data_IF_730971079606
#
_entry.id   IF_730971079606
#
_cell.length_a   1.000
_cell.length_b   1.000
_cell.length_c   1.000
_cell.angle_alpha   90.00
_cell.angle_beta   90.00
_cell.angle_gamma   90.00
#
_symmetry.space_group_name_H-M   'P 1'
#
loop_
_entity.id
_entity.type
_entity.pdbx_description
1 polymer ?
#
# COMPACT_ATOMS: atom_id res chain seq x y z
N UNK A 1 30.21 -1.07 25.27
CA UNK A 1 29.97 -2.37 24.30
C UNK A 1 28.59 -3.15 23.88
N UNK A 2 28.24 -3.62 24.98
CA UNK A 2 26.62 -3.85 24.77
C UNK A 2 25.82 -2.45 23.98
N UNK A 3 25.92 -1.79 23.98
CA UNK A 3 25.12 -0.46 23.53
C UNK A 3 25.57 -0.64 21.60
N UNK A 4 26.20 -0.84 21.73
CA UNK A 4 26.88 -0.67 20.23
C UNK A 4 26.60 -1.74 19.54
N UNK A 5 26.82 -2.68 19.98
CA UNK A 5 26.42 -4.02 19.33
C UNK A 5 25.01 -4.51 19.04
N UNK A 6 23.94 -3.36 20.32
CA UNK A 6 22.21 -3.63 19.87
C UNK A 6 21.67 -2.34 19.05
N UNK A 7 22.71 -1.30 18.51
CA UNK A 7 22.69 -0.17 17.55
C UNK A 7 22.79 -0.89 16.00
N UNK A 8 23.50 -1.81 16.41
CA UNK A 8 24.19 -2.38 15.01
C UNK A 8 23.04 -3.41 14.86
N UNK A 9 22.76 -4.35 15.39
CA UNK A 9 21.79 -5.22 15.02
C UNK A 9 20.07 -4.59 14.87
N UNK A 10 20.04 -3.33 15.24
CA UNK A 10 18.65 -2.64 15.01
C UNK A 10 19.20 -1.54 13.19
N UNK A 11 20.57 -1.41 13.16
CA UNK A 11 20.45 -0.80 11.72
C UNK A 11 20.85 -2.24 11.05
N UNK A 12 21.41 -3.16 10.69
CA UNK A 12 21.35 -4.44 10.38
C UNK A 12 19.72 -5.17 9.47
N UNK A 13 18.48 -5.02 11.30
CA UNK A 13 17.60 -4.87 10.65
C UNK A 13 16.80 -4.55 9.76
N UNK A 14 16.84 -2.59 10.25
CA UNK A 14 16.08 -2.14 9.54
C UNK A 14 16.85 -2.33 7.82
N UNK A 15 18.10 -2.75 7.94
CA UNK A 15 18.58 -3.09 6.23
C UNK A 15 17.68 -3.92 5.70
N UNK A 16 17.97 -4.90 6.58
CA UNK A 16 17.07 -6.20 6.39
C UNK A 16 15.64 -6.46 5.75
N UNK A 17 14.98 -5.15 6.75
CA UNK A 17 13.60 -5.21 6.45
C UNK A 17 13.63 -3.86 4.75
N UNK A 18 14.31 -3.22 4.63
CA UNK A 18 14.21 -2.70 3.77
C UNK A 18 14.86 -3.11 2.35
N UNK A 19 15.36 -4.40 2.29
CA UNK A 19 15.99 -5.18 1.20
C UNK A 19 14.79 -6.29 0.93
N UNK A 20 14.48 -6.67 1.79
CA UNK A 20 13.15 -7.35 1.67
C UNK A 20 11.53 -6.91 1.16
N UNK A 21 11.84 -5.61 1.07
CA UNK A 21 10.61 -4.84 1.49
C UNK A 21 10.79 -4.28 -0.26
N UNK A 22 11.99 -3.97 -0.50
CA UNK A 22 12.39 -3.70 -2.17
C UNK A 22 11.97 -4.83 -3.05
N UNK A 23 12.58 -5.59 -2.82
CA UNK A 23 12.76 -6.71 -3.34
C UNK A 23 11.18 -7.47 -3.78
N UNK A 24 10.63 -7.52 -2.68
CA UNK A 24 9.16 -7.91 -2.52
C UNK A 24 8.02 -6.78 -3.60
N UNK A 25 8.65 -5.76 -3.42
CA UNK A 25 8.05 -4.60 -3.64
C UNK A 25 7.45 -4.44 -5.74
N UNK A 26 9.41 -4.81 -6.16
CA UNK A 26 9.54 -4.99 -7.12
C UNK A 26 8.98 -5.76 -7.96
N UNK A 27 9.07 -7.19 -7.21
CA UNK A 27 8.75 -8.07 -7.64
C UNK A 27 7.22 -8.32 -8.22
N UNK A 28 6.43 -8.16 -7.08
CA UNK A 28 5.06 -6.97 -7.19
C UNK A 28 4.90 -6.61 -8.42
N UNK A 29 4.94 -5.45 -8.33
CA UNK A 29 4.92 -4.32 -9.55
C UNK A 29 5.39 -5.42 -11.00
N UNK A 30 6.04 -6.08 -10.89
CA UNK A 30 7.05 -6.87 -12.07
C UNK A 30 5.65 -7.60 -12.52
N UNK A 31 4.85 -8.74 -11.56
CA UNK A 31 4.08 -9.30 -11.85
C UNK A 31 2.36 -8.61 -12.09
N UNK A 32 2.16 -7.67 -11.70
CA UNK A 32 0.77 -6.66 -12.05
C UNK A 32 0.88 -6.26 -13.44
N UNK A 33 2.08 -5.90 -13.74
CA UNK A 33 1.99 -4.83 -15.00
C UNK A 33 2.36 -5.77 -15.82
N UNK A 34 2.85 -7.47 -15.65
CA UNK A 34 2.99 -8.03 -16.48
C UNK A 34 1.72 -8.65 -16.73
N UNK A 35 0.59 -9.55 -15.72
CA UNK A 35 -0.46 -9.88 -15.99
C UNK A 35 -1.05 -8.67 -16.39
N UNK A 36 -1.23 -7.49 -16.27
CA UNK A 36 -1.87 -6.69 -17.14
C UNK A 36 -1.69 -6.75 -18.86
N UNK A 37 -0.66 -6.40 -18.84
CA UNK A 37 0.46 -6.93 -20.28
C UNK A 37 -0.48 -8.09 -21.17
N UNK A 38 -0.35 -9.18 -20.46
CA UNK A 38 -0.76 -10.91 -20.58
C UNK A 38 -2.30 -10.39 -21.14
N UNK A 39 -3.23 -9.89 -20.62
CA UNK A 39 -4.51 -10.31 -20.95
C UNK A 39 -4.74 -9.25 -21.27
N UNK A 40 -4.16 -8.50 -21.74
CA UNK A 40 -4.58 -7.56 -23.50
C UNK A 40 -4.30 -8.31 -24.45
N UNK A 41 -3.03 -8.83 -24.68
CA UNK A 41 -1.91 -9.88 -25.43
C UNK A 41 -2.71 -10.70 -25.81
N UNK A 42 -3.55 -11.41 -24.44
CA UNK A 42 -4.58 -12.60 -24.91
C UNK A 42 -5.78 -12.17 -25.74
N UNK A 43 -6.38 -11.17 -25.35
CA UNK A 43 -7.10 -10.91 -25.57
C UNK A 43 -7.06 -10.02 -27.49
N UNK A 44 -6.40 -9.74 -27.94
CA UNK A 44 -5.91 -9.16 -28.87
C UNK A 44 -5.19 -10.65 -29.49
N UNK A 45 -4.50 -11.49 -29.46
CA UNK A 45 -4.46 -12.62 -30.14
C UNK A 45 -5.86 -13.75 -30.81
N UNK A 46 -6.64 -13.68 -29.63
CA UNK A 46 -8.02 -14.33 -29.70
C UNK A 46 -8.64 -13.54 -31.02
N UNK A 47 -8.12 -12.27 -31.50
CA UNK A 47 -9.03 -10.95 -32.52
C UNK A 47 -7.76 -11.52 -33.55
N UNK A 48 -6.91 -12.65 -33.76
CA UNK A 48 -5.75 -12.76 -34.73
C UNK A 48 -4.86 -11.66 -35.29
N UNK A 49 -4.50 -10.47 -34.26
CA UNK A 49 -4.09 -9.63 -34.52
C UNK A 49 -2.81 -10.00 -33.42
N UNK A 50 -1.76 -9.74 -34.51
CA UNK A 50 -0.23 -9.56 -33.73
C UNK A 50 -0.24 -8.66 -32.62
N UNK A 51 0.45 -8.94 -31.61
CA UNK A 51 1.16 -8.21 -30.49
C UNK A 51 2.09 -7.10 -30.56
N UNK A 52 2.19 -6.01 -29.65
CA UNK A 52 2.66 -4.77 -30.23
C UNK A 52 4.68 -4.75 -29.91
N UNK A 53 5.15 -5.87 -30.41
CA UNK A 53 5.94 -6.44 -30.25
C UNK A 53 7.04 -5.46 -31.35
N UNK A 54 8.32 -5.27 -31.21
CA UNK A 54 9.60 -5.14 -32.26
C UNK A 54 9.29 -5.33 -33.42
N UNK A 55 8.95 -6.41 -34.01
CA UNK A 55 9.07 -7.08 -35.07
C UNK A 55 7.25 -6.30 -36.19
N UNK A 56 6.38 -5.82 -35.40
CA UNK A 56 4.90 -5.66 -35.95
C UNK A 56 4.87 -4.64 -35.81
N UNK A 57 5.18 -3.48 -35.13
CA UNK A 57 5.22 -2.22 -35.20
C UNK A 57 4.92 -1.48 -36.48
N UNK A 58 5.29 -2.05 -37.83
CA UNK A 58 5.71 -1.32 -38.74
C UNK A 58 3.82 -1.73 -39.77
N UNK A 59 3.18 -2.67 -39.02
CA UNK A 59 1.32 -3.10 -39.59
C UNK A 59 0.54 -1.89 -38.90
N UNK A 60 0.86 -1.49 -37.80
CA UNK A 60 0.20 -0.35 -37.35
C UNK A 60 -0.08 0.80 -37.45
N UNK A 61 1.15 1.12 -38.16
CA UNK A 61 1.03 2.56 -39.17
C UNK A 61 -0.04 3.16 -39.65
N UNK A 62 -0.99 2.42 -40.51
CA UNK A 62 -1.93 1.92 -41.56
C UNK A 62 -2.87 1.15 -40.76
N UNK A 63 -3.97 1.72 -40.01
CA UNK A 63 -4.70 0.66 -39.17
C UNK A 63 -5.79 0.29 -40.34
N UNK A 64 -6.43 -0.62 -40.70
CA UNK A 64 -7.93 -0.41 -40.97
C UNK A 64 -9.13 -0.66 -40.54
N UNK A 65 -9.98 -0.05 -40.74
CA UNK A 65 -11.09 0.38 -39.57
C UNK A 65 -11.91 -1.38 -38.92
N UNK A 66 -11.35 -2.14 -39.80
CA UNK A 66 -11.82 -3.76 -39.18
C UNK A 66 -10.78 -4.05 -37.66
N UNK A 67 -9.80 -3.50 -38.11
CA UNK A 67 -8.63 -3.79 -37.26
C UNK A 67 -8.55 -2.82 -35.83
N UNK A 68 -9.27 -1.59 -36.28
CA UNK A 68 -9.63 -0.17 -35.24
C UNK A 68 -10.40 -1.02 -34.52
N UNK A 69 -11.65 -1.56 -34.79
CA UNK A 69 -12.89 -2.15 -34.54
C UNK A 69 -12.20 -3.37 -33.56
N UNK A 70 -11.74 -4.87 -33.84
CA UNK A 70 -11.18 -5.72 -33.48
C UNK A 70 -10.54 -5.18 -32.16
N UNK A 71 -9.04 -3.91 -32.24
CA UNK A 71 -8.82 -3.39 -31.25
C UNK A 71 -9.59 -2.75 -30.47
N UNK A 72 -10.43 -2.24 -30.38
CA UNK A 72 -11.52 -1.75 -29.66
C UNK A 72 -12.17 -2.95 -28.37
N UNK A 73 -12.90 -4.12 -29.42
CA UNK A 73 -13.30 -5.08 -28.63
C UNK A 73 -12.47 -6.22 -27.62
N UNK A 74 -10.71 -6.16 -28.25
CA UNK A 74 -9.81 -6.60 -27.39
C UNK A 74 -9.93 -5.66 -25.92
N UNK A 75 -9.69 -4.46 -25.88
CA UNK A 75 -9.21 -3.46 -24.87
C UNK A 75 -10.64 -3.09 -24.43
N UNK A 76 -11.91 -3.33 -24.73
CA UNK A 76 -13.39 -3.46 -23.57
C UNK A 76 -13.43 -5.08 -23.36
N UNK A 77 -12.73 -6.53 -23.52
CA UNK A 77 -12.42 -7.31 -22.84
C UNK A 77 -11.60 -7.38 -21.79
N UNK A 78 -10.72 -6.86 -22.24
CA UNK A 78 -9.41 -6.38 -21.31
C UNK A 78 -9.98 -6.03 -19.78
N UNK A 79 -10.53 -4.41 -20.15
CA UNK A 79 -10.69 -3.70 -19.76
C UNK A 79 -11.73 -4.12 -18.29
N UNK A 80 -12.77 -5.13 -18.90
CA UNK A 80 -14.09 -5.84 -18.20
C UNK A 80 -13.11 -7.20 -16.80
N UNK A 81 -12.17 -7.89 -17.38
CA UNK A 81 -11.32 -8.69 -17.18
C UNK A 81 -10.56 -8.37 -15.87
N UNK A 82 -9.78 -7.06 -16.65
CA UNK A 82 -9.22 -6.00 -15.10
C UNK A 82 -9.85 -5.53 -14.24
N UNK A 83 -11.30 -5.20 -14.83
CA UNK A 83 -12.11 -4.87 -13.67
C UNK A 83 -12.62 -5.67 -12.76
N UNK A 84 -13.14 -6.81 -13.22
CA UNK A 84 -13.58 -8.45 -12.12
C UNK A 84 -12.07 -8.41 -11.55
N UNK A 85 -11.06 -8.79 -11.27
CA UNK A 85 -10.04 -9.39 -11.06
C UNK A 85 -9.67 -8.19 -10.03
N UNK A 86 -9.47 -6.85 -10.23
CA UNK A 86 -9.38 -5.77 -8.96
C UNK A 86 -10.03 -5.39 -8.26
N UNK A 87 -11.91 -5.93 -8.57
CA UNK A 87 -13.08 -5.72 -7.77
C UNK A 87 -12.57 -6.89 -7.13
N UNK A 88 -12.72 -8.02 -7.26
CA UNK A 88 -12.16 -9.04 -6.36
C UNK A 88 -10.89 -8.72 -5.03
N UNK A 89 -9.89 -8.50 -6.14
CA UNK A 89 -8.94 -8.28 -4.98
C UNK A 89 -9.20 -7.25 -4.23
N UNK A 90 -9.58 -6.21 -3.93
CA UNK A 90 -9.70 -4.53 -3.66
C UNK A 90 -10.89 -5.09 -2.84
N UNK A 91 -11.88 -5.73 -2.99
CA UNK A 91 -13.05 -6.14 -1.92
C UNK A 91 -12.20 -6.82 -0.75
N UNK A 92 -12.17 -8.51 -1.14
CA UNK A 92 -11.67 -9.23 -0.34
C UNK A 92 -10.14 -8.87 0.35
N UNK A 93 -9.22 -8.42 -0.18
CA UNK A 93 -8.10 -7.85 0.25
C UNK A 93 -8.11 -7.02 1.55
N UNK A 94 -9.08 -5.94 1.77
CA UNK A 94 -9.54 -4.88 2.68
C UNK A 94 -10.07 -6.13 4.04
N UNK A 95 -10.81 -7.21 3.47
CA UNK A 95 -11.13 -8.01 4.63
C UNK A 95 -10.07 -8.60 5.08
N UNK A 96 -9.52 -9.28 4.66
CA UNK A 96 -8.06 -9.91 4.95
C UNK A 96 -7.41 -8.93 5.74
N UNK A 97 -6.76 -7.88 5.07
CA UNK A 97 -6.21 -7.12 5.61
C UNK A 97 -6.73 -6.82 7.30
N UNK A 98 -8.14 -6.57 7.53
CA UNK A 98 -8.42 -6.57 9.03
C UNK A 98 -8.24 -7.87 9.64
N UNK A 99 -8.32 -9.43 8.95
CA UNK A 99 -7.94 -10.24 9.79
C UNK A 99 -6.44 -10.53 10.54
N UNK A 100 -5.50 -10.04 9.19
CA UNK A 100 -4.10 -9.94 9.44
C UNK A 100 -4.05 -9.37 10.39
N UNK A 101 -4.41 -7.78 10.54
CA UNK A 101 -4.17 -7.36 11.56
C UNK A 101 -4.29 -7.67 12.90
N UNK A 102 -5.10 -8.43 12.99
CA UNK A 102 -5.52 -8.94 14.29
C UNK A 102 -4.43 -9.84 14.94
N UNK A 103 -4.03 -10.82 13.50
CA UNK A 103 -3.21 -11.78 13.55
C UNK A 103 -2.20 -11.71 14.32
N UNK A 104 -1.54 -10.57 13.81
CA UNK A 104 -0.23 -9.73 13.84
C UNK A 104 -0.22 -9.42 15.31
N UNK A 105 -1.04 -9.14 15.71
CA UNK A 105 -1.33 -8.25 17.04
C UNK A 105 -1.21 -9.79 18.26
N UNK A 106 -1.53 -10.89 17.43
CA UNK A 106 -1.94 -12.08 18.37
C UNK A 106 -0.57 -13.41 18.56
N UNK A 107 0.23 -13.64 17.13
CA UNK A 107 0.85 -14.48 16.81
C UNK A 107 2.64 -13.60 16.62
N UNK A 108 2.19 -12.42 16.51
CA UNK A 108 3.59 -11.16 16.42
C UNK A 108 3.45 -11.46 14.99
N UNK A 109 4.56 -10.55 14.79
CA UNK A 109 4.85 -9.52 13.61
C UNK A 109 5.05 -10.40 11.95
N UNK A 110 6.33 -11.30 13.20
CA UNK A 110 6.78 -12.06 11.69
C UNK A 110 6.30 -13.59 11.17
N UNK A 111 5.06 -13.76 11.84
CA UNK A 111 4.16 -14.60 11.64
C UNK A 111 3.04 -14.48 10.63
N UNK A 112 2.77 -13.07 11.20
CA UNK A 112 1.65 -11.90 10.22
C UNK A 112 2.32 -11.79 8.63
N UNK A 113 3.81 -11.62 8.75
CA UNK A 113 4.40 -10.94 7.15
C UNK A 113 4.65 -12.74 6.84
N UNK A 114 4.67 -13.18 7.52
CA UNK A 114 5.05 -14.70 6.70
C UNK A 114 3.73 -15.28 5.81
N UNK A 115 2.52 -14.86 6.52
CA UNK A 115 1.39 -15.18 5.87
C UNK A 115 0.86 -14.45 4.71
N UNK A 116 0.98 -13.00 4.58
CA UNK A 116 0.93 -12.37 3.64
C UNK A 116 1.81 -12.61 2.37
N UNK A 117 3.51 -13.41 3.08
CA UNK A 117 4.46 -13.36 1.58
C UNK A 117 3.87 -14.71 1.31
N UNK A 118 3.03 -15.68 1.95
CA UNK A 118 2.78 -16.70 1.03
C UNK A 118 1.47 -16.96 0.25
N UNK A 119 0.72 -15.56 0.23
CA UNK A 119 -0.55 -15.50 -0.55
C UNK A 119 0.33 -14.48 -1.60
N UNK A 120 1.39 -13.54 -1.27
CA UNK A 120 2.26 -13.19 -2.72
C UNK A 120 2.57 -14.29 -3.93
N UNK A 121 3.58 -15.46 -2.86
CA UNK A 121 4.04 -16.14 -3.59
C UNK A 121 2.96 -17.25 -4.25
N UNK A 122 1.94 -17.12 -3.92
CA UNK A 122 0.71 -18.16 -4.55
C UNK A 122 -0.06 -17.51 -5.63
N UNK A 123 0.01 -15.64 -5.48
CA UNK A 123 -0.15 -14.88 -6.53
C UNK A 123 0.62 -14.76 -7.63
N UNK A 124 2.03 -14.69 -7.21
CA UNK A 124 2.90 -14.38 -8.23
C UNK A 124 3.41 -16.07 -9.01
N UNK A 125 3.48 -17.12 -8.05
CA UNK A 125 3.06 -18.27 -8.87
C UNK A 125 2.28 -18.54 -9.01
N UNK A 126 0.76 -18.37 -9.54
CA UNK A 126 0.00 -18.44 -10.08
C UNK A 126 -0.28 -18.31 -12.00
N UNK A 127 0.17 -16.55 -11.63
CA UNK A 127 0.18 -15.86 -12.79
C UNK A 127 1.68 -16.25 -13.60
N UNK A 128 2.25 -16.60 -12.64
CA UNK A 128 3.85 -17.13 -13.70
C UNK A 128 3.40 -18.68 -14.35
N UNK A 129 2.47 -19.14 -13.82
CA UNK A 129 1.75 -20.14 -14.63
C UNK A 129 0.95 -20.33 -15.66
N UNK A 130 0.26 -19.29 -15.53
CA UNK A 130 -0.94 -18.65 -16.37
C UNK A 130 -0.14 -18.71 -17.54
N UNK A 131 0.61 -17.56 -16.95
CA UNK A 131 1.45 -16.81 -18.38
C UNK A 131 2.69 -17.58 -19.12
N UNK A 132 3.34 -18.26 -18.47
CA UNK A 132 4.22 -19.71 -19.11
C UNK A 132 3.78 -20.68 -20.12
N UNK A 133 2.58 -21.28 -19.44
CA UNK A 133 1.29 -22.26 -20.04
C UNK A 133 0.89 -21.39 -21.18
N UNK A 134 0.32 -19.80 -21.56
CA UNK A 134 -0.53 -19.54 -22.59
C UNK A 134 -1.56 -20.00 -22.13
N UNK A 135 -2.38 -20.07 -20.85
CA UNK A 135 -3.35 -20.53 -20.28
C UNK A 135 -4.50 -19.28 -20.36
N UNK A 136 -5.75 -19.51 -20.25
CA UNK A 136 -6.73 -18.19 -20.46
C UNK A 136 -6.66 -17.52 -19.66
N UNK A 137 -6.45 -16.33 -19.86
CA UNK A 137 -6.77 -15.02 -19.51
C UNK A 137 -7.73 -14.54 -18.42
N UNK A 138 -8.61 -15.50 -18.25
CA UNK A 138 -9.99 -15.56 -16.93
C UNK A 138 -9.56 -15.89 -16.21
N UNK A 139 -8.47 -16.86 -15.69
CA UNK A 139 -7.34 -17.57 -14.56
C UNK A 139 -6.60 -16.54 -13.90
N UNK A 140 -6.37 -15.04 -14.19
CA UNK A 140 -5.37 -14.10 -13.88
C UNK A 140 -6.55 -13.88 -12.28
N UNK A 141 -8.11 -13.78 -12.67
CA UNK A 141 -9.21 -13.88 -11.50
C UNK A 141 -8.41 -14.52 -10.39
N UNK A 142 -8.36 -15.62 -10.81
CA UNK A 142 -7.88 -16.83 -9.55
C UNK A 142 -6.86 -16.50 -8.59
N UNK A 143 -5.74 -16.09 -9.31
CA UNK A 143 -4.08 -15.53 -9.08
C UNK A 143 -4.87 -14.14 -8.08
N UNK A 144 -5.61 -13.24 -8.42
CA UNK A 144 -5.65 -12.36 -7.63
C UNK A 144 -6.99 -12.56 -6.61
N UNK A 145 -7.22 -13.81 -6.70
CA UNK A 145 -8.36 -14.30 -5.63
C UNK A 145 -6.92 -14.89 -4.58
N UNK A 146 -6.40 -15.56 -4.90
CA UNK A 146 -5.47 -15.99 -3.78
C UNK A 146 -4.38 -15.02 -3.04
N UNK A 147 -4.04 -13.72 -3.77
CA UNK A 147 -3.61 -12.39 -3.19
C UNK A 147 -4.30 -12.45 -2.02
N UNK A 148 -5.63 -12.16 -2.44
CA UNK A 148 -6.63 -11.48 -1.49
C UNK A 148 -7.20 -11.71 -0.76
N UNK A 149 -7.40 -13.53 -0.40
CA UNK A 149 -7.89 -13.77 1.02
C UNK A 149 -6.49 -14.65 1.70
N UNK A 150 -5.31 -14.56 1.43
CA UNK A 150 -3.91 -14.94 1.88
C UNK A 150 -2.79 -13.61 2.36
N UNK A 151 -3.21 -13.00 1.18
CA UNK A 151 -1.93 -11.84 0.79
C UNK A 151 -2.22 -10.39 1.42
N UNK A 152 -3.91 -9.91 1.26
CA UNK A 152 -4.07 -8.90 1.76
C UNK A 152 -3.95 -8.04 0.77
N UNK A 153 -3.24 -8.40 -0.41
CA UNK A 153 -2.65 -7.22 -1.47
C UNK A 153 -1.31 -6.30 -0.83
N UNK A 154 -0.79 -5.95 -1.66
CA UNK A 154 0.50 -4.96 -1.24
C UNK A 154 0.21 -4.23 0.16
N UNK A 155 -1.13 -3.05 -0.12
CA UNK A 155 -1.67 -2.87 1.39
C UNK A 155 -1.35 -3.28 2.60
N UNK A 156 -1.36 -4.36 2.74
CA UNK A 156 -1.60 -5.16 3.98
C UNK A 156 -0.15 -5.62 3.90
N UNK A 157 0.77 -5.88 3.50
CA UNK A 157 2.13 -5.86 3.12
C UNK A 157 2.87 -4.25 3.78
N UNK A 158 2.67 -3.73 3.07
CA UNK A 158 2.98 -2.10 3.80
C UNK A 158 2.38 -1.65 5.23
N UNK A 159 1.13 -1.64 5.16
CA UNK A 159 0.53 -1.73 6.76
C UNK A 159 1.73 -2.72 7.78
N UNK A 160 1.85 -3.71 7.66
CA UNK A 160 2.38 -4.67 8.22
C UNK A 160 3.78 -4.34 8.59
N UNK A 161 4.13 -4.08 7.37
CA UNK A 161 5.97 -2.96 7.35
C UNK A 161 5.91 -1.38 8.19
N UNK A 162 4.71 -1.32 8.37
CA UNK A 162 4.73 0.08 9.25
C UNK A 162 4.87 -0.55 10.85
N UNK A 163 3.81 -1.31 10.79
CA UNK A 163 3.82 -1.52 12.22
C UNK A 163 5.24 -2.40 13.12
N UNK A 164 5.27 -3.32 11.95
CA UNK A 164 7.11 -3.87 12.27
C UNK A 164 8.32 -2.38 12.71
N UNK A 165 8.10 -1.54 11.70
CA UNK A 165 9.21 -0.34 12.22
C UNK A 165 8.49 0.26 13.36
N UNK A 166 7.31 0.50 13.95
CA UNK A 166 6.89 0.84 15.07
C UNK A 166 7.24 0.29 16.24
N UNK A 167 7.35 -0.90 15.66
CA UNK A 167 8.11 -1.82 16.88
C UNK A 167 9.78 -1.98 17.43
N UNK A 168 10.09 -1.79 16.43
CA UNK A 168 11.77 -1.76 16.36
C UNK A 168 12.12 0.33 16.22
N UNK A 169 11.01 1.20 16.21
CA UNK A 169 11.46 1.95 16.53
C UNK A 169 11.23 2.53 18.15
N UNK A 170 10.53 1.66 18.57
CA UNK A 170 9.68 1.71 20.10
C UNK A 170 11.42 0.80 21.05
N UNK A 171 11.84 -0.07 20.48
CA UNK A 171 12.95 -1.18 21.10
C UNK A 171 14.32 -0.69 21.07
N UNK A 172 14.58 0.76 19.91
CA UNK A 172 15.64 1.27 20.17
C UNK A 172 15.97 2.47 20.95
N UNK A 173 14.40 2.96 21.65
CA UNK A 173 14.30 3.98 22.65
C UNK A 173 14.66 3.81 23.84
N UNK A 174 13.73 2.70 24.19
CA UNK A 174 13.71 1.82 25.58
C UNK A 174 15.47 1.65 26.25
N UNK A 175 16.05 1.49 25.28
CA UNK A 175 17.75 0.73 25.28
C UNK A 175 18.69 2.49 26.00
N UNK A 176 17.97 3.37 25.69
CA UNK A 176 18.56 4.43 25.67
C UNK A 176 18.17 5.59 26.75
N UNK A 177 17.51 5.11 27.73
CA UNK A 177 17.08 5.85 28.97
C UNK A 177 17.77 5.78 29.94
N UNK A 178 18.60 6.24 30.42
CA UNK A 178 19.03 7.33 31.77
C UNK A 178 18.70 8.82 31.10
N UNK A 179 17.65 9.51 32.15
CA UNK A 179 17.30 10.74 31.79
C UNK A 179 16.68 11.67 30.88
N UNK A 180 15.40 12.66 31.05
CA UNK A 180 15.03 13.53 30.63
C UNK A 180 14.10 12.77 29.25
N UNK A 181 12.47 12.94 30.02
CA UNK A 181 11.39 12.34 29.16
C UNK A 181 10.34 12.89 28.17
N UNK A 182 10.82 14.19 27.88
CA UNK A 182 10.30 15.20 26.75
C UNK A 182 11.11 15.57 25.83
N UNK A 183 12.15 15.51 25.86
CA UNK A 183 13.06 15.74 24.81
C UNK A 183 13.49 14.38 23.87
N UNK A 184 13.41 13.53 24.53
CA UNK A 184 13.55 12.24 24.39
C UNK A 184 12.60 11.73 23.50
N UNK A 185 11.38 12.28 23.89
CA UNK A 185 9.92 11.52 23.25
C UNK A 185 9.56 12.36 21.68
N UNK A 186 10.09 13.69 21.78
CA UNK A 186 10.58 14.82 20.57
C UNK A 186 11.30 13.82 19.55
N UNK A 187 12.90 13.91 20.15
CA UNK A 187 13.58 12.84 19.30
C UNK A 187 13.06 11.90 18.29
N UNK A 188 12.41 11.08 19.37
CA UNK A 188 11.53 9.37 19.30
C UNK A 188 10.72 9.99 17.91
N UNK A 189 9.63 10.64 18.01
CA UNK A 189 9.06 10.79 16.44
C UNK A 189 9.76 11.60 15.70
N UNK A 190 10.45 12.23 16.07
CA UNK A 190 11.09 12.67 14.38
C UNK A 190 11.86 11.40 13.66
N UNK A 191 12.44 10.47 14.46
CA UNK A 191 13.00 9.55 13.77
C UNK A 191 12.48 8.62 13.28
N UNK A 192 11.29 8.37 13.88
CA UNK A 192 10.42 7.38 13.80
C UNK A 192 9.40 7.95 12.43
N UNK A 193 9.20 9.15 12.35
CA UNK A 193 9.12 9.77 10.73
C UNK A 193 10.04 10.01 9.72
N UNK A 194 11.18 10.24 9.85
CA UNK A 194 12.04 9.60 9.14
C UNK A 194 12.36 8.23 8.42
N UNK A 195 12.33 7.56 9.70
CA UNK A 195 12.24 5.91 8.69
C UNK A 195 11.01 5.32 7.96
N UNK A 196 9.74 6.00 8.03
CA UNK A 196 8.87 6.00 7.43
C UNK A 196 8.75 6.70 6.56
N UNK A 197 8.97 7.94 6.53
CA UNK A 197 9.45 8.64 5.11
C UNK A 197 10.52 7.88 4.21
N UNK A 198 11.42 7.02 5.09
CA UNK A 198 12.39 6.08 3.90
C UNK A 198 11.28 5.53 3.17
N UNK A 199 10.70 4.13 3.74
CA UNK A 199 9.95 2.84 3.86
C UNK A 199 9.01 3.57 3.00
N UNK A 200 8.18 4.42 2.79
CA UNK A 200 7.12 5.21 1.91
C UNK A 200 7.63 5.18 0.71
N UNK A 201 9.48 5.90 0.84
CA UNK A 201 9.86 6.11 -0.61
C UNK A 201 10.35 4.56 -1.42
N UNK A 202 11.56 3.93 -0.27
CA UNK A 202 11.72 2.89 -0.91
C UNK A 202 10.25 1.96 -1.84
N UNK A 203 9.32 1.90 -1.49
CA UNK A 203 7.68 1.36 -1.87
C UNK A 203 7.37 1.76 -3.40
N UNK A 204 7.12 3.50 -3.21
CA UNK A 204 6.93 3.96 -4.68
C UNK A 204 8.19 3.92 -5.40
N UNK A 205 9.45 3.89 -5.08
CA UNK A 205 10.61 3.63 -6.22
C UNK A 205 10.59 2.15 -6.55
N UNK A 206 10.43 1.48 -5.72
CA UNK A 206 10.58 -0.19 -6.37
C UNK A 206 9.11 -0.31 -7.03
N UNK A 207 7.92 0.27 -7.01
CA UNK A 207 6.70 -0.29 -7.90
C UNK A 207 6.93 0.81 -8.77
N UNK A 208 7.71 2.04 -9.17
CA UNK A 208 7.88 2.65 -9.73
C UNK A 208 9.22 1.95 -11.18
N UNK A 209 10.06 1.10 -10.37
CA UNK A 209 10.92 0.90 -11.42
C UNK A 209 10.47 -0.79 -12.11
N UNK A 210 9.64 -1.28 -11.03
CA UNK A 210 9.08 -2.82 -11.68
C UNK A 210 8.17 -2.35 -12.98
N UNK A 211 7.55 -1.21 -13.51
CA UNK A 211 7.07 -1.34 -14.57
C UNK A 211 7.39 -0.80 -15.78
N UNK A 212 8.98 -0.21 -15.94
CA UNK A 212 9.82 -0.05 -17.02
C UNK A 212 10.68 -1.46 -17.25
N UNK A 213 11.27 -2.11 -16.20
CA UNK A 213 11.99 -3.21 -15.90
C UNK A 213 10.62 -4.19 -16.64
N UNK A 214 9.81 -4.63 -16.31
CA UNK A 214 8.52 -5.62 -16.95
C UNK A 214 8.38 -4.91 -18.41
N UNK A 215 8.30 -3.62 -18.79
CA UNK A 215 7.42 -3.13 -20.27
C UNK A 215 9.15 -3.46 -20.97
N UNK A 216 10.36 -3.37 -20.70
CA UNK A 216 11.54 -3.90 -21.55
C UNK A 216 11.61 -5.34 -21.54
N UNK A 217 11.40 -5.94 -20.15
CA UNK A 217 11.48 -7.43 -20.50
C UNK A 217 10.44 -8.02 -21.51
N UNK A 218 9.46 -7.49 -21.66
CA UNK A 218 8.05 -8.12 -22.56
C UNK A 218 8.67 -7.69 -23.96
N UNK A 219 8.89 -6.73 -23.95
CA UNK A 219 9.18 -5.97 -25.63
C UNK A 219 10.05 -6.34 -26.34
N UNK A 220 11.49 -7.14 -25.42
CA UNK A 220 12.56 -7.66 -25.81
C UNK A 220 12.70 -9.10 -25.88
N UNK A 221 12.43 -9.59 -24.74
CA UNK A 221 12.57 -11.05 -23.94
C UNK A 221 11.26 -12.11 -23.76
N UNK A 222 9.89 -10.93 -24.34
CA UNK A 222 8.66 -11.85 -24.15
C UNK A 222 8.25 -11.77 -22.57
N UNK A 223 6.89 -12.43 -22.27
CA UNK A 223 6.40 -12.64 -21.22
C UNK A 223 7.29 -13.62 -20.18
N UNK A 224 8.01 -14.84 -20.20
CA UNK A 224 7.81 -15.61 -19.68
C UNK A 224 8.71 -15.22 -19.02
N UNK A 225 10.32 -14.36 -19.86
CA UNK A 225 11.13 -13.91 -19.46
C UNK A 225 11.06 -13.03 -17.47
N UNK A 226 9.89 -11.85 -18.28
CA UNK A 226 9.82 -11.15 -17.30
C UNK A 226 9.01 -11.91 -15.97
N UNK A 227 8.27 -12.80 -16.48
CA UNK A 227 7.75 -13.57 -15.09
C UNK A 227 8.87 -14.27 -13.79
N UNK A 228 9.70 -15.07 -15.10
CA UNK A 228 11.36 -15.61 -14.43
C UNK A 228 11.86 -14.90 -13.71
N UNK A 229 11.87 -13.35 -14.16
CA UNK A 229 12.44 -12.29 -13.14
C UNK A 229 11.44 -12.22 -11.92
N UNK A 230 10.60 -11.91 -12.22
CA UNK A 230 9.43 -11.46 -10.82
C UNK A 230 9.43 -12.51 -9.87
N UNK A 231 9.73 -14.19 -10.06
CA UNK A 231 10.07 -15.28 -9.43
C UNK A 231 11.46 -14.84 -8.72
N UNK A 232 12.76 -14.39 -9.22
CA UNK A 232 13.74 -14.48 -8.75
C UNK A 232 13.81 -13.41 -7.80
N UNK A 233 12.96 -12.12 -8.05
CA UNK A 233 13.31 -11.23 -6.79
C UNK A 233 12.41 -11.76 -5.74
N UNK A 234 11.37 -12.77 -5.71
CA UNK A 234 11.28 -13.17 -4.42
C UNK A 234 11.67 -13.91 -3.60
N UNK A 235 12.65 -14.77 -4.12
CA UNK A 235 14.24 -15.58 -3.13
C UNK A 235 14.57 -14.66 -2.10
N UNK A 236 15.33 -13.43 -2.11
CA UNK A 236 15.32 -12.76 -1.47
C UNK A 236 14.63 -12.60 -0.17
N UNK A 237 13.55 -12.31 -0.53
CA UNK A 237 12.35 -12.22 0.75
C UNK A 237 12.33 -12.99 1.50
N UNK A 238 11.91 -14.27 0.55
CA UNK A 238 11.83 -15.72 1.62
C UNK A 238 12.53 -15.51 2.82
N UNK A 239 14.31 -15.82 2.08
CA UNK A 239 15.16 -16.00 2.80
C UNK A 239 15.46 -14.85 4.26
N UNK A 240 15.05 -13.59 3.55
CA UNK A 240 15.21 -12.34 4.68
C UNK A 240 13.94 -12.90 5.53
N UNK A 241 12.90 -13.06 5.24
CA UNK A 241 12.11 -12.99 6.49
C UNK A 241 12.70 -14.06 7.58
N UNK A 242 12.94 -15.42 7.26
CA UNK A 242 13.52 -16.22 7.95
C UNK A 242 14.74 -15.97 9.16
N UNK A 243 15.57 -14.53 8.73
CA UNK A 243 16.56 -13.79 9.23
C UNK A 243 15.28 -12.39 10.22
N UNK A 244 14.34 -12.10 10.35
CA UNK A 244 13.74 -11.30 10.91
C UNK A 244 13.56 -11.66 12.29
N UNK A 245 13.37 -11.04 13.21
CA UNK A 245 13.43 -11.75 14.54
C UNK A 245 11.84 -11.44 14.84
N UNK A 246 11.46 -12.37 15.97
CA UNK A 246 10.32 -11.77 16.36
C UNK A 246 9.54 -11.01 17.49
N UNK A 247 8.51 -10.36 16.91
CA UNK A 247 8.68 -8.86 17.72
C UNK A 247 7.89 -8.94 19.42
N UNK A 248 6.71 -9.95 19.33
CA UNK A 248 5.98 -10.10 20.64
C UNK A 248 6.12 -10.82 21.38
N UNK A 249 7.59 -11.71 21.23
CA UNK A 249 7.99 -12.55 22.48
C UNK A 249 9.03 -11.49 23.41
N UNK A 250 9.42 -10.36 23.32
CA UNK A 250 9.81 -9.05 24.04
C UNK A 250 9.29 -8.37 24.65
N UNK A 251 7.74 -8.26 23.94
CA UNK A 251 6.63 -7.40 25.08
C UNK A 251 6.04 -8.20 26.05
N UNK A 252 5.67 -9.54 25.61
CA UNK A 252 5.30 -10.46 27.65
C UNK A 252 6.23 -10.44 27.65
N UNK A 253 7.54 -10.94 27.72
CA UNK A 253 8.31 -11.04 28.58
C UNK A 253 9.15 -10.12 29.41
N UNK A 254 8.97 -8.77 29.14
CA UNK A 254 9.01 -7.55 29.79
C UNK A 254 7.66 -7.20 30.62
N UNK A 255 6.16 -7.82 30.46
CA UNK A 255 5.14 -7.60 31.27
C UNK A 255 5.36 -8.27 31.85
N UNK A 256 6.15 -9.51 32.31
CA UNK A 256 6.21 -11.04 33.06
C UNK A 256 7.38 -10.21 34.34
N UNK A 257 8.36 -9.76 33.72
CA UNK A 257 9.43 -8.87 34.75
C UNK A 257 9.09 -7.91 35.29
N UNK A 258 7.80 -7.14 34.70
CA UNK A 258 7.55 -6.43 35.50
C UNK A 258 6.15 -6.47 36.48
N UNK A 259 5.74 -8.19 36.26
CA UNK A 259 4.83 -8.20 37.53
C UNK A 259 5.67 -9.26 38.53
N UNK A 260 7.18 -9.35 38.60
CA UNK A 260 8.17 -9.93 39.07
C UNK A 260 8.40 -9.02 40.46
N UNK A 261 8.50 -8.00 40.26
CA UNK A 261 8.61 -6.79 41.99
C UNK A 261 7.92 -7.08 42.91
N UNK A 262 8.16 -7.40 44.02
CA UNK A 262 7.43 -8.11 44.93
C UNK A 262 6.09 -7.74 45.89
N UNK A 263 5.04 -7.63 45.80
CA UNK A 263 4.03 -7.42 46.61
C UNK A 263 3.13 -8.02 47.51
N UNK A 264 3.80 -9.21 48.50
CA UNK A 264 2.76 -9.61 49.75
C UNK A 264 1.40 -10.07 49.39
N UNK A 265 1.32 -11.41 49.23
CA UNK A 265 0.59 -12.24 49.54
C UNK A 265 -1.12 -12.59 49.19
N UNK A 266 -1.46 -13.15 48.83
CA UNK A 266 -2.89 -13.73 48.97
C UNK A 266 -2.98 -14.84 48.07
N UNK A 267 -3.16 -15.78 49.22
CA UNK A 267 -3.64 -17.37 48.28
C UNK A 267 -5.24 -17.29 47.58
N UNK A 268 -4.98 -18.24 46.79
CA UNK A 268 -5.71 -18.83 46.21
C UNK A 268 -5.74 -20.08 45.71
N UNK A 269 -6.72 -21.32 46.24
CA UNK A 269 -6.34 -22.59 45.48
C UNK A 269 -6.74 -23.17 44.45
N UNK A 270 -6.20 -24.08 44.43
CA UNK A 270 -6.76 -25.58 42.83
C UNK A 270 -8.09 -25.58 43.30
N UNK A 271 -8.84 -25.57 41.81
CA UNK A 271 -9.35 -26.68 41.63
C UNK A 271 -9.51 -26.72 39.66
N UNK A 272 -9.97 -27.99 39.62
CA UNK A 272 -9.27 -28.97 38.53
C UNK A 272 -9.75 -29.03 37.26
N UNK A 273 -9.45 -29.21 36.21
CA UNK A 273 -9.58 -29.74 34.73
C UNK A 273 -11.57 -29.93 34.68
N UNK A 274 -11.86 -29.86 33.45
CA UNK A 274 -12.11 -30.41 32.05
C UNK A 274 -12.01 -29.82 30.81
N UNK A 275 -11.67 -30.58 29.77
CA UNK A 275 -11.39 -29.98 28.77
C UNK A 275 -12.74 -30.86 27.92
N UNK A 276 -13.44 -29.91 27.57
CA UNK A 276 -14.57 -30.82 26.24
C UNK A 276 -15.01 -29.38 25.03
N UNK A 277 -14.29 -28.98 24.23
CA UNK A 277 -14.61 -29.56 22.86
C UNK A 277 -16.41 -28.45 22.38
N UNK A 278 -16.44 -27.14 22.43
CA UNK A 278 -17.79 -26.82 22.01
C UNK A 278 -17.65 -25.22 21.48
N UNK A 279 -16.77 -24.67 20.03
CA UNK A 279 -16.76 -23.94 19.34
C UNK A 279 -16.77 -23.96 18.06
N UNK A 280 -18.65 -23.79 18.05
CA UNK A 280 -18.69 -22.49 16.77
C UNK A 280 -20.08 -21.38 17.57
N UNK A 281 -20.14 -21.22 18.39
CA UNK A 281 -21.13 -20.39 18.69
C UNK A 281 -21.04 -18.74 19.38
N UNK A 282 -20.18 -19.41 20.04
CA UNK A 282 -19.40 -17.67 20.71
C UNK A 282 -18.94 -16.87 19.53
N UNK A 283 -17.99 -17.02 18.64
CA UNK A 283 -17.34 -16.54 17.60
C UNK A 283 -18.73 -15.12 17.17
N UNK A 284 -19.95 -15.84 16.70
CA UNK A 284 -20.91 -14.79 16.54
C UNK A 284 -21.73 -13.79 17.31
N UNK A 285 -21.65 -14.15 18.55
CA UNK A 285 -22.48 -13.51 19.75
C UNK A 285 -21.13 -12.39 19.99
N UNK A 286 -19.91 -12.55 20.46
CA UNK A 286 -18.56 -11.97 20.43
C UNK A 286 -18.50 -10.83 19.56
N UNK A 287 -18.76 -11.51 18.44
CA UNK A 287 -18.41 -10.30 16.82
C UNK A 287 -20.04 -9.14 17.05
N UNK A 288 -21.12 -9.84 17.31
CA UNK A 288 -22.12 -8.45 17.14
C UNK A 288 -22.66 -8.16 18.25
N UNK A 289 -21.73 -7.82 19.89
CA UNK A 289 -21.49 -7.68 20.85
C UNK A 289 -20.38 -6.66 21.05
N UNK A 290 -19.39 -6.47 20.04
CA UNK A 290 -18.19 -6.02 19.79
C UNK A 290 -19.37 -4.93 18.45
N UNK A 291 -19.85 -5.42 17.30
CA UNK A 291 -19.84 -4.56 16.62
C UNK A 291 -20.69 -3.50 17.22
N UNK A 292 -22.14 -3.36 18.11
CA UNK A 292 -22.26 -2.31 19.10
C UNK A 292 -22.08 -1.85 19.66
N UNK A 293 -20.55 -2.35 20.64
CA UNK A 293 -19.57 -1.41 21.30
C UNK A 293 -18.94 -0.52 20.31
N UNK A 294 -18.39 -1.17 19.01
CA UNK A 294 -17.93 -0.29 18.23
C UNK A 294 -18.64 0.84 17.39
N UNK A 295 -20.05 0.21 17.16
CA UNK A 295 -21.09 1.37 16.48
C UNK A 295 -21.27 2.64 17.66
N UNK A 296 -21.60 2.34 19.18
CA UNK A 296 -21.71 3.44 20.28
C UNK A 296 -20.25 3.87 20.19
N UNK A 297 -18.95 3.67 20.34
CA UNK A 297 -17.75 4.75 20.18
C UNK A 297 -17.80 5.29 19.12
N UNK A 298 -17.80 4.66 17.83
CA UNK A 298 -18.31 5.86 16.30
C UNK A 298 -19.21 6.75 16.51
N UNK A 299 -20.55 6.57 17.26
CA UNK A 299 -21.28 7.84 17.97
C UNK A 299 -20.99 8.98 18.58
N UNK A 300 -19.78 8.40 19.11
CA UNK A 300 -19.24 9.55 20.46
C UNK A 300 -17.73 10.05 19.71
N UNK A 301 -17.37 9.48 18.28
CA UNK A 301 -16.54 10.69 17.71
C UNK A 301 -16.65 11.54 17.18
N UNK A 302 -15.87 12.56 17.26
CA UNK A 302 -16.33 14.08 16.39
C UNK A 302 -16.49 13.93 15.00
N UNK A 303 -17.82 14.45 14.50
CA UNK A 303 -18.21 14.10 13.13
C UNK A 303 -17.11 14.87 12.48
N UNK A 304 -16.01 15.76 12.27
CA UNK A 304 -15.32 15.91 11.92
C UNK A 304 -13.96 15.37 11.20
N UNK A 305 -14.17 14.11 12.53
CA UNK A 305 -12.90 13.30 11.81
C UNK A 305 -13.48 11.73 10.96
N UNK A 306 -15.15 11.72 11.20
CA UNK A 306 -15.56 11.07 10.30
C UNK A 306 -15.43 11.39 8.96
N UNK A 307 -15.95 12.83 8.36
CA UNK A 307 -15.78 13.34 7.17
C UNK A 307 -14.30 13.20 6.74
N UNK A 308 -13.25 13.79 7.17
CA UNK A 308 -12.34 13.35 6.93
C UNK A 308 -11.78 12.02 6.74
N UNK A 309 -11.67 11.01 7.63
CA UNK A 309 -12.01 9.82 7.05
C UNK A 309 -12.85 9.29 5.94
N UNK A 310 -13.54 9.64 5.71
CA UNK A 310 -14.39 9.69 4.51
C UNK A 310 -13.68 10.19 3.58
N UNK A 311 -13.47 10.92 3.48
CA UNK A 311 -12.37 12.18 1.87
C UNK A 311 -11.07 11.50 1.94
N UNK A 312 -10.16 11.17 3.20
CA UNK A 312 -9.15 9.89 2.58
C UNK A 312 -9.59 8.88 1.91
N UNK A 313 -11.00 8.13 2.22
CA UNK A 313 -11.06 6.70 1.74
C UNK A 313 -11.18 7.03 0.27
N UNK A 314 -11.94 8.06 0.21
CA UNK A 314 -12.43 8.31 -1.16
C UNK A 314 -11.50 8.81 -2.26
N UNK A 315 -10.45 9.41 -1.30
CA UNK A 315 -9.00 9.54 -2.45
C UNK A 315 -8.63 8.74 -2.96
N UNK A 316 -8.24 7.42 -1.87
CA UNK A 316 -7.56 6.49 -2.21
C UNK A 316 -7.79 5.40 -2.44
N UNK A 317 -9.46 5.33 -2.99
CA UNK A 317 -10.48 4.66 -3.64
C UNK A 317 -10.22 5.51 -5.50
N UNK A 318 -10.34 6.82 -5.44
CA UNK A 318 -9.74 7.01 -6.79
C UNK A 318 -8.61 6.84 -6.97
N UNK A 319 -7.90 6.96 -6.57
CA UNK A 319 -6.16 6.66 -6.47
C UNK A 319 -5.79 5.44 -6.35
N UNK A 320 -6.21 4.53 -6.22
CA UNK A 320 -5.81 2.85 -6.70
C UNK A 320 -6.21 1.85 -7.86
N UNK A 321 -7.64 2.52 -8.56
CA UNK A 321 -8.56 2.16 -9.50
C UNK A 321 -7.61 1.78 -10.76
N UNK A 322 -6.96 3.21 -10.78
CA UNK A 322 -6.27 4.50 -11.61
C UNK A 322 -4.99 3.50 -13.00
N UNK A 323 -4.35 2.75 -12.09
CA UNK A 323 -2.84 2.24 -13.09
C UNK A 323 -3.25 1.03 -13.92
N UNK A 324 -4.45 0.30 -13.90
CA UNK A 324 -4.38 -0.62 -15.13
C UNK A 324 -5.19 0.08 -16.08
N UNK A 325 -6.13 0.67 -15.77
CA UNK A 325 -7.15 1.22 -17.19
C UNK A 325 -6.19 2.15 -17.78
N UNK A 326 -5.23 3.09 -17.23
CA UNK A 326 -4.26 3.66 -18.17
C UNK A 326 -3.52 2.71 -18.96
N UNK A 327 -3.26 1.79 -18.63
CA UNK A 327 -2.07 0.65 -19.36
C UNK A 327 -3.00 0.66 -20.51
N UNK A 328 -4.44 0.00 -20.18
CA UNK A 328 -5.27 -0.71 -22.01
C UNK A 328 -5.71 0.56 -22.81
N UNK A 329 -5.86 1.46 -22.15
CA UNK A 329 -5.94 2.93 -22.46
C UNK A 329 -5.13 3.49 -23.67
N UNK A 330 -3.93 3.05 -23.09
CA UNK A 330 -2.78 3.93 -23.98
C UNK A 330 -2.21 2.88 -24.71
N UNK A 331 -2.95 1.48 -24.67
CA UNK A 331 -2.15 0.53 -25.63
C UNK A 331 -2.85 0.44 -26.91
N UNK A 332 -4.34 0.84 -27.04
CA UNK A 332 -5.68 0.85 -27.79
C UNK A 332 -5.43 2.43 -28.78
N UNK A 333 -6.13 2.40 -29.75
CA UNK A 333 -6.32 3.54 -30.98
C UNK A 333 -6.51 4.63 -29.80
N UNK A 334 -6.16 5.97 -29.73
CA UNK A 334 -5.03 6.70 -31.15
C UNK A 334 -4.18 6.05 -30.43
N UNK A 335 -3.33 5.57 -29.49
CA UNK A 335 -2.11 5.83 -28.96
C UNK A 335 -1.60 4.68 -29.29
N UNK A 336 -1.44 3.31 -29.16
CA UNK A 336 -0.65 2.03 -29.58
C UNK A 336 0.42 1.90 -29.21
N UNK A 337 0.58 2.53 -28.05
CA UNK A 337 1.94 2.70 -26.89
C UNK A 337 2.28 1.02 -27.02
N UNK A 338 3.46 0.45 -27.09
CA UNK A 338 4.04 -0.60 -26.68
C UNK A 338 4.61 -0.59 -25.22
N UNK A 339 4.42 -2.04 -24.80
CA UNK A 339 4.63 -2.11 -23.26
C UNK A 339 5.98 -1.60 -22.97
N UNK A 340 6.89 -1.59 -23.39
CA UNK A 340 8.00 -0.52 -22.98
C UNK A 340 8.10 0.70 -23.04
N UNK A 341 7.04 1.51 -23.75
CA UNK A 341 7.00 3.15 -23.54
C UNK A 341 5.61 3.26 -22.59
N UNK A 342 4.71 2.07 -22.21
CA UNK A 342 4.06 2.05 -21.24
C UNK A 342 4.22 2.32 -19.68
N UNK A 343 5.69 1.20 -19.86
CA UNK A 343 6.49 0.74 -18.71
C UNK A 343 6.92 2.10 -18.32
N UNK A 344 7.94 2.59 -19.18
CA UNK A 344 8.52 4.03 -18.85
C UNK A 344 7.77 4.87 -18.49
N UNK A 345 6.84 5.39 -18.96
CA UNK A 345 5.34 6.72 -18.36
C UNK A 345 5.38 5.61 -16.89
N UNK A 346 4.95 5.24 -17.05
CA UNK A 346 4.59 4.85 -15.42
C UNK A 346 5.63 4.91 -14.38
N UNK A 347 6.74 4.40 -14.68
CA UNK A 347 8.12 4.69 -14.01
C UNK A 347 8.69 6.37 -13.79
N UNK A 348 8.41 6.52 -14.60
CA UNK A 348 8.51 8.61 -14.88
C UNK A 348 7.40 9.05 -13.61
N UNK A 349 6.41 8.79 -13.84
CA UNK A 349 5.66 9.41 -13.27
C UNK A 349 5.26 8.58 -11.37
N UNK A 350 6.12 7.77 -11.56
CA UNK A 350 6.23 7.30 -10.08
C UNK A 350 8.07 7.92 -9.58
N UNK A 351 8.44 8.00 -9.98
CA UNK A 351 9.58 9.10 -9.63
C UNK A 351 9.45 10.13 -9.63
N UNK A 352 8.90 10.98 -10.06
CA UNK A 352 8.43 12.48 -9.97
C UNK A 352 7.81 12.54 -9.13
N UNK A 353 6.82 11.51 -8.62
CA UNK A 353 5.86 11.51 -7.56
C UNK A 353 6.60 11.06 -6.39
N UNK A 354 7.23 10.51 -6.39
CA UNK A 354 8.30 10.16 -5.05
C UNK A 354 8.91 11.55 -4.87
N UNK A 355 9.47 12.17 -5.15
CA UNK A 355 10.24 13.33 -5.33
C UNK A 355 9.09 14.38 -4.83
N UNK A 356 7.88 14.49 -5.51
CA UNK A 356 6.99 15.70 -4.60
C UNK A 356 6.89 15.37 -2.87
N UNK A 357 6.72 13.62 -2.73
CA UNK A 357 6.24 13.41 -1.67
C UNK A 357 7.29 13.46 -0.76
N UNK A 358 8.78 13.40 -0.64
CA UNK A 358 9.55 14.00 -0.15
C UNK A 358 9.74 14.79 0.42
N UNK A 359 9.55 16.45 -1.03
CA UNK A 359 9.92 17.17 -0.87
C UNK A 359 8.33 17.85 0.51
N UNK A 360 7.03 17.17 -0.10
CA UNK A 360 5.76 17.48 0.87
C UNK A 360 5.96 17.18 2.08
N UNK A 361 6.61 15.68 2.44
CA UNK A 361 7.11 15.41 3.87
C UNK A 361 8.27 16.12 4.49
N UNK A 362 9.24 16.87 3.86
CA UNK A 362 10.08 17.73 4.51
C UNK A 362 9.40 18.91 4.75
N UNK A 363 8.26 19.23 4.08
CA UNK A 363 7.45 20.67 4.37
C UNK A 363 7.10 20.44 5.37
N UNK A 364 6.02 19.24 5.29
CA UNK A 364 5.58 19.17 7.06
C UNK A 364 6.32 18.91 7.79
N UNK A 365 7.29 18.45 7.90
CA UNK A 365 8.18 18.32 9.00
C UNK A 365 8.51 19.21 9.74
N UNK A 366 8.79 20.46 8.72
CA UNK A 366 9.39 21.61 8.80
C UNK A 366 8.57 22.09 9.69
N UNK A 367 6.81 22.47 8.77
CA UNK A 367 6.16 23.39 9.46
C UNK A 367 5.84 22.87 10.50
N UNK A 368 5.69 21.33 11.30
CA UNK A 368 5.27 20.84 12.76
C UNK A 368 6.63 21.52 13.92
N UNK A 369 8.11 21.45 13.11
CA UNK A 369 8.93 21.70 14.22
C UNK A 369 9.00 23.48 14.40
N UNK A 370 8.78 23.97 13.29
CA UNK A 370 7.98 25.58 13.65
C UNK A 370 7.03 25.84 14.60
N UNK A 371 6.50 25.08 14.47
CA UNK A 371 4.99 25.36 15.23
C UNK A 371 5.58 24.92 17.01
N UNK A 372 6.13 23.90 17.19
CA UNK A 372 6.42 23.31 18.35
C UNK A 372 7.25 24.31 19.32
N UNK A 373 8.15 25.19 18.36
CA UNK A 373 9.24 26.45 18.78
C UNK A 373 8.31 27.10 18.78
N UNK A 374 7.12 27.74 18.63
CA UNK A 374 6.40 29.01 18.93
C UNK A 374 5.29 28.51 20.10
N UNK A 375 4.73 27.57 20.11
CA UNK A 375 4.21 27.07 21.01
C UNK A 375 4.94 26.89 22.50
N UNK A 376 6.38 26.88 22.35
CA UNK A 376 6.81 26.75 23.74
C UNK A 376 7.24 28.39 24.30
N UNK A 377 6.93 29.26 23.34
CA UNK A 377 6.93 30.90 23.43
C UNK A 377 5.43 31.50 24.02
N UNK A 378 4.17 30.76 24.21
CA UNK A 378 3.26 31.47 24.31
C UNK A 378 2.39 30.67 24.93
N UNK A 379 1.70 31.03 26.23
CA UNK A 379 0.66 30.19 27.40
C UNK A 379 -0.63 30.63 26.60
N UNK A 380 -1.22 29.24 26.79
CA UNK A 380 -2.10 28.69 26.54
C UNK A 380 -3.65 28.74 26.41
N UNK A 381 -4.33 28.48 25.87
CA UNK A 381 -5.41 27.49 25.31
C UNK A 381 -6.78 28.61 23.97
N UNK A 382 -6.61 29.43 23.91
CA UNK A 382 -7.26 30.27 22.90
C UNK A 382 -6.53 29.75 21.40
N UNK A 383 -5.55 29.92 21.30
CA UNK A 383 -4.40 30.51 19.59
C UNK A 383 -4.54 29.18 19.34
N UNK A 384 -4.84 27.81 20.37
CA UNK A 384 -4.30 25.90 19.84
C UNK A 384 -5.93 25.83 19.05
N UNK A 385 -6.99 26.55 19.28
CA UNK A 385 -8.27 25.85 18.55
C UNK A 385 -8.24 26.52 17.15
N UNK A 386 -8.08 27.71 17.25
CA UNK A 386 -7.72 28.56 15.43
C UNK A 386 -6.49 28.44 14.65
N UNK A 387 -5.32 27.50 15.72
CA UNK A 387 -4.57 27.31 14.62
C UNK A 387 -4.85 25.74 14.39
N UNK A 388 -5.50 25.12 14.86
CA UNK A 388 -5.45 23.28 14.68
C UNK A 388 -6.36 23.94 13.45
N UNK A 389 -7.66 24.66 13.64
CA UNK A 389 -8.67 24.70 12.71
C UNK A 389 -7.67 25.20 11.34
N UNK A 390 -7.04 25.99 11.26
CA UNK A 390 -5.89 26.16 10.33
C UNK A 390 -5.20 25.46 9.74
N UNK A 391 -4.52 24.24 10.55
CA UNK A 391 -3.75 23.28 9.88
C UNK A 391 -4.97 22.32 9.38
N UNK A 392 -6.30 21.59 10.00
CA UNK A 392 -7.08 20.94 8.82
C UNK A 392 -7.10 21.47 7.57
N UNK A 393 -7.48 22.91 8.03
CA UNK A 393 -7.94 23.85 6.58
C UNK A 393 -6.74 23.68 5.44
N UNK A 394 -5.44 23.60 6.06
CA UNK A 394 -4.66 24.06 4.79
C UNK A 394 -4.46 22.49 4.18
N UNK A 395 -4.45 20.87 5.24
CA UNK A 395 -4.40 20.18 4.87
C UNK A 395 -5.60 19.33 4.01
N UNK A 396 -6.67 20.00 3.86
CA UNK A 396 -7.94 19.37 3.44
C UNK A 396 -7.94 20.37 2.47
N UNK A 397 -7.06 21.67 2.47
CA UNK A 397 -6.84 21.88 1.12
C UNK A 397 -5.89 21.83 0.19
N UNK A 398 -4.90 20.60 0.57
CA UNK A 398 -3.57 19.92 -0.24
C UNK A 398 -4.54 18.69 -0.92
N UNK A 399 -5.38 18.61 0.18
CA UNK A 399 -6.31 17.02 -0.09
C UNK A 399 -6.96 17.50 -1.32
N UNK A 400 -8.11 18.67 -1.33
CA UNK A 400 -9.21 18.95 -2.02
C UNK A 400 -8.12 19.71 -3.40
N UNK A 401 -6.63 20.20 -3.16
CA UNK A 401 -5.94 20.27 -4.27
C UNK A 401 -5.76 18.53 -5.55
N UNK A 402 -5.02 18.45 -4.91
CA UNK A 402 -4.75 16.66 -5.47
C UNK A 402 -6.27 16.25 -5.85
N UNK A 403 -7.33 15.95 -5.42
CA UNK A 403 -8.29 15.51 -6.13
C UNK A 403 -8.40 16.24 -7.18
N UNK A 404 -8.38 17.42 -7.30
CA UNK A 404 -8.43 18.56 -8.69
C UNK A 404 -7.51 17.93 -9.41
N UNK A 405 -6.75 18.33 -8.81
CA UNK A 405 -5.22 17.78 -10.13
C UNK A 405 -5.40 16.50 -10.64
N UNK A 406 -5.94 15.10 -10.14
CA UNK A 406 -6.53 13.93 -10.57
C UNK A 406 -7.62 14.19 -11.65
N UNK A 407 -8.66 14.77 -11.42
CA UNK A 407 -9.69 14.84 -11.87
C UNK A 407 -8.89 16.08 -13.55
N UNK A 408 -8.52 16.88 -13.24
CA UNK A 408 -7.41 17.56 -14.28
C UNK A 408 -6.78 16.56 -15.07
N UNK A 409 -6.70 15.27 -14.69
CA UNK A 409 -5.14 14.29 -14.93
C UNK A 409 -6.01 13.77 -15.92
N UNK A 410 -7.79 12.82 -15.49
CA UNK A 410 -8.77 13.06 -16.30
C UNK A 410 -9.00 13.13 -17.16
N UNK A 411 -9.67 14.42 -17.29
CA UNK A 411 -9.83 15.40 -18.60
C UNK A 411 -9.16 15.17 -19.91
N UNK A 412 -7.64 15.62 -19.30
CA UNK A 412 -6.87 15.24 -19.92
C UNK A 412 -6.17 14.28 -20.69
N UNK A 413 -6.83 13.40 -20.31
CA UNK A 413 -6.63 11.68 -20.97
C UNK A 413 -7.66 12.14 -22.07
N UNK A 414 -9.44 12.27 -21.14
CA UNK A 414 -10.64 11.96 -22.17
C UNK A 414 -10.23 13.37 -23.34
N UNK A 415 -9.70 14.24 -23.47
CA UNK A 415 -9.38 15.11 -24.41
C UNK A 415 -8.41 14.66 -25.48
N UNK A 416 -7.62 13.95 -24.62
CA UNK A 416 -5.93 13.46 -25.66
C UNK A 416 -6.99 12.35 -26.93
N UNK A 417 -8.08 11.80 -26.39
CA UNK A 417 -8.55 11.16 -27.09
C UNK A 417 -9.08 11.23 -28.54
N UNK A 418 -9.07 12.86 -28.54
CA UNK A 418 -9.82 13.41 -29.49
C UNK A 418 -8.58 13.63 -30.55
N UNK A 419 -7.31 13.62 -30.20
CA UNK A 419 -6.29 14.63 -30.96
C UNK A 419 -5.30 13.34 -32.12
N UNK A 420 -4.84 13.79 -33.03
CA UNK A 420 -4.13 13.11 -33.73
C UNK A 420 -2.45 12.69 -32.79
N UNK A 421 -1.69 11.58 -33.49
CA UNK A 421 -1.06 11.03 -32.63
C UNK A 421 0.49 12.16 -32.38
N UNK A 422 0.69 13.39 -33.12
CA UNK A 422 1.81 14.26 -31.97
C UNK A 422 1.12 14.63 -30.87
N UNK A 423 0.18 15.13 -31.10
CA UNK A 423 -0.75 16.13 -30.04
C UNK A 423 -1.03 15.28 -29.11
N UNK A 424 -1.63 14.40 -29.03
CA UNK A 424 -2.54 13.24 -28.17
C UNK A 424 -1.26 13.08 -27.32
N UNK A 425 0.16 12.38 -27.97
CA UNK A 425 0.51 12.41 -27.33
C UNK A 425 1.22 13.15 -26.41
N UNK A 426 2.01 14.26 -26.59
CA UNK A 426 2.03 15.70 -25.71
C UNK A 426 1.37 15.56 -24.61
N UNK A 427 -0.11 15.50 -24.67
CA UNK A 427 -1.07 16.00 -23.75
C UNK A 427 -1.29 14.87 -22.65
N UNK A 428 -0.66 13.50 -22.99
CA UNK A 428 -0.28 12.50 -22.19
C UNK A 428 0.41 13.01 -21.38
N UNK A 429 1.90 13.45 -21.53
CA UNK A 429 2.76 13.67 -21.04
C UNK A 429 2.57 14.92 -20.02
N UNK A 430 1.71 16.05 -20.45
CA UNK A 430 1.25 17.18 -19.92
C UNK A 430 0.11 16.73 -18.88
N UNK A 431 -0.79 15.92 -19.23
CA UNK A 431 -1.67 14.70 -17.89
C UNK A 431 -0.39 14.01 -16.66
N UNK A 432 0.53 13.86 -17.32
CA UNK A 432 1.59 13.35 -16.40
C UNK A 432 1.88 14.06 -15.15
N UNK A 433 1.60 15.67 -15.01
CA UNK A 433 2.20 16.27 -14.12
C UNK A 433 1.46 16.54 -13.17
N UNK A 434 0.04 16.22 -13.33
CA UNK A 434 -0.85 16.45 -12.18
C UNK A 434 -1.12 15.03 -11.96
N UNK A 435 -1.07 13.83 -12.79
CA UNK A 435 -0.86 12.34 -11.79
C UNK A 435 0.06 12.20 -11.05
N UNK A 436 1.81 13.22 -11.21
CA UNK A 436 2.54 12.69 -10.06
C UNK A 436 1.88 13.34 -9.29
N UNK A 437 0.97 14.55 -8.34
CA UNK A 437 0.86 15.01 -7.11
C UNK A 437 -0.08 14.32 -6.31
N UNK A 438 -1.00 12.98 -7.35
CA UNK A 438 -1.07 11.83 -6.15
C UNK A 438 -0.37 11.47 -5.03
N UNK A 439 0.79 11.69 -5.14
CA UNK A 439 1.89 11.03 -4.04
C UNK A 439 2.10 11.75 -2.86
N UNK A 440 1.26 13.02 -3.21
CA UNK A 440 1.21 13.93 -1.63
C UNK A 440 -0.42 12.98 -0.93
N UNK A 441 -1.28 12.20 -1.34
CA UNK A 441 -2.30 11.84 -0.43
C UNK A 441 -1.75 10.63 0.80
N UNK A 442 -0.36 10.26 0.38
CA UNK A 442 0.38 9.61 1.49
C UNK A 442 0.28 10.05 3.24
N UNK A 443 1.45 11.28 3.05
CA UNK A 443 1.89 12.02 4.01
C UNK A 443 0.91 12.93 4.66
N UNK A 444 0.01 13.38 3.68
CA UNK A 444 -1.42 13.97 4.05
C UNK A 444 -2.01 13.69 4.62
N UNK A 445 -2.37 12.08 4.28
CA UNK A 445 -3.68 11.43 5.27
C UNK A 445 -2.75 10.93 6.64
N UNK A 446 -1.43 10.86 6.37
CA UNK A 446 -1.20 10.50 7.97
C UNK A 446 -0.69 11.73 8.63
N UNK A 447 -0.64 12.45 8.39
CA UNK A 447 -0.80 13.67 8.82
C UNK A 447 -1.53 14.03 9.84
N UNK A 448 -2.83 13.91 8.58
CA UNK A 448 -4.23 13.84 9.77
C UNK A 448 -4.76 12.90 10.41
N UNK A 449 -3.78 11.67 10.25
CA UNK A 449 -4.22 10.74 10.94
C UNK A 449 -3.38 10.83 12.47
N UNK A 450 -2.38 11.57 12.34
CA UNK A 450 -1.43 11.68 13.90
C UNK A 450 -2.04 12.95 14.97
N UNK A 451 -2.86 14.12 13.83
CA UNK A 451 -3.51 14.87 14.60
C UNK A 451 -4.43 14.87 15.45
N UNK A 452 -5.48 13.61 14.60
CA UNK A 452 -6.57 13.34 15.66
C UNK A 452 -6.24 12.20 16.47
N UNK A 453 -5.37 11.17 16.39
CA UNK A 453 -5.41 10.41 16.90
C UNK A 453 -3.58 10.21 17.36
N UNK A 454 -3.75 9.52 18.58
CA UNK A 454 -2.08 8.72 18.97
C UNK A 454 -1.51 7.54 17.62
N UNK A 455 -0.37 7.80 17.39
CA UNK A 455 -0.34 6.50 16.23
C UNK A 455 -0.47 5.09 16.62
N UNK A 456 -0.44 4.77 17.83
CA UNK A 456 -0.26 3.62 18.42
C UNK A 456 -2.01 2.54 18.80
N UNK A 457 -2.71 4.11 18.80
CA UNK A 457 -4.31 3.57 18.81
C UNK A 457 -4.98 4.08 17.49
N UNK A 458 -4.81 4.13 16.10
CA UNK A 458 -4.73 4.72 14.95
C UNK A 458 -5.34 3.49 14.04
N UNK A 459 -4.68 2.15 14.94
CA UNK A 459 -5.06 0.96 14.12
C UNK A 459 -6.30 0.49 14.74
N UNK A 460 -6.94 0.94 15.90
CA UNK A 460 -8.56 0.30 16.33
C UNK A 460 -9.18 1.37 15.90
N UNK A 461 -8.82 2.82 15.44
CA UNK A 461 -10.10 3.68 15.22
C UNK A 461 -10.15 3.41 13.79
N UNK A 462 -9.31 2.84 12.63
CA UNK A 462 -9.29 2.53 11.31
C UNK A 462 -10.08 1.13 11.39
N UNK A 463 -10.05 0.29 12.27
CA UNK A 463 -10.73 -1.15 12.46
C UNK A 463 -12.34 -0.48 12.69
N UNK A 464 -12.39 0.16 13.75
CA UNK A 464 -13.86 0.52 13.95
C UNK A 464 -14.64 1.13 13.24
N UNK A 465 -14.10 2.23 12.22
CA UNK A 465 -14.85 2.81 11.02
C UNK A 465 -14.92 2.07 9.81
N UNK A 466 -14.12 1.30 9.20
CA UNK A 466 -14.17 -0.11 8.41
C UNK A 466 -16.13 -0.94 8.80
N UNK A 467 -15.37 -1.12 10.17
CA UNK A 467 -17.21 -1.97 10.72
C UNK A 467 -18.39 -1.04 10.42
N UNK A 468 -17.90 0.38 10.40
CA UNK A 468 -19.23 0.47 10.09
C UNK A 468 -20.01 0.86 8.93
N UNK A 469 -19.10 0.85 7.98
CA UNK A 469 -19.45 0.81 6.15
C UNK A 469 -20.10 -0.48 5.70
N UNK A 470 -19.84 -1.13 6.87
CA UNK A 470 -20.06 -3.09 6.35
C UNK A 470 -21.55 -2.70 7.11
N UNK A 471 -21.80 -2.05 8.33
CA UNK A 471 -23.55 -2.28 8.85
C UNK A 471 -24.18 -1.41 8.55
N UNK A 472 -23.74 -0.68 7.36
CA UNK A 472 -24.76 0.49 7.02
C UNK A 472 -25.30 0.19 5.45
N UNK A 473 -24.46 -0.83 4.90
CA UNK A 473 -24.60 -1.77 3.64
C UNK A 473 -25.84 -2.72 4.17
#
# INVERSE_FOLDING_TARGET
>A
MTDFRMKFLNFKLIVSLAIMAATLYTAIEVTLFTSDQYVFYSAITEQSLPFFTRNERRRYNNLSDVDKHKLNLAQKKSAILETASNSVRITLGLITTLVVGRLSDRFGRRTALAILLLGEILHIGTTSLIVMLNLNSWLVILAGFFEAVLGGGVSSITAQVAAFLVDICQMMTDTSQGENTSKTKQSRNKYMWIVFTVFDNIFTLCMSAGAPLSGFLIYHYGFSVAMGTALALLLPSIILLFCLPETHKNISRKKIEQIKQPAVGVKCNNQTADDSCCMPVELGKSLRNKITKGYQRLHSINPVLIMIMSLILLYFMAALVDKHYIAVYLMGPPFLWNPEVVGLYFGIIGVVGSFFSVVCTIALVKFDTIRKGNVEKHSINLTNRNHFTQQIKLLVTILALSLTMLIINRSLLGIAYQFQLPTANILIYIAAIPASLRSFGVPVSRTMLSMFTHPSEQGKLLFDFMLLIKVSS
#
